data_IF_768352245317
#
_entry.id   IF_768352245317
#
_cell.length_a   1.000
_cell.length_b   1.000
_cell.length_c   1.000
_cell.angle_alpha   90.00
_cell.angle_beta   90.00
_cell.angle_gamma   90.00
#
_symmetry.space_group_name_H-M   'P 1'
#
loop_
_entity.id
_entity.type
_entity.pdbx_description
1 polymer ?
#
# COMPACT_ATOMS: atom_id res chain seq x y z
N UNK A 1 4.65 -3.15 -10.90
CA UNK A 1 5.34 -2.31 -11.28
C UNK A 1 4.75 -0.76 -10.51
N UNK A 2 5.65 0.02 -10.35
CA UNK A 2 5.24 1.37 -9.62
C UNK A 2 5.12 2.19 -10.73
N UNK A 3 3.46 3.07 -10.99
CA UNK A 3 3.65 3.81 -11.96
C UNK A 3 4.33 5.36 -11.61
N UNK A 4 4.94 5.67 -12.88
CA UNK A 4 5.01 7.28 -12.89
C UNK A 4 4.03 8.26 -11.98
N UNK A 5 4.49 9.45 -11.20
CA UNK A 5 3.89 10.48 -11.25
C UNK A 5 3.11 11.06 -12.05
N UNK A 6 3.96 11.49 -13.09
CA UNK A 6 3.51 11.88 -14.74
C UNK A 6 2.21 10.86 -15.51
N UNK A 7 2.29 9.24 -15.56
CA UNK A 7 1.62 8.42 -15.60
C UNK A 7 0.29 9.21 -15.05
N UNK A 8 0.05 8.97 -13.36
CA UNK A 8 -1.23 8.75 -12.85
C UNK A 8 -1.65 10.17 -13.12
N UNK A 9 -0.67 11.53 -13.31
CA UNK A 9 -1.45 12.68 -13.37
C UNK A 9 -2.14 12.91 -15.06
N UNK A 10 -1.33 12.16 -15.88
CA UNK A 10 -2.39 12.10 -17.57
C UNK A 10 -2.84 10.90 -17.66
N UNK A 11 -3.25 9.86 -17.17
CA UNK A 11 -4.43 9.37 -16.78
C UNK A 11 -5.84 10.01 -16.05
N UNK A 12 -5.71 10.54 -14.99
CA UNK A 12 -6.76 11.75 -14.60
C UNK A 12 -7.14 12.50 -15.60
N UNK A 13 -6.08 12.98 -15.90
CA UNK A 13 -6.42 14.19 -17.14
C UNK A 13 -7.14 13.52 -18.00
N UNK A 14 -6.89 12.41 -18.91
CA UNK A 14 -8.00 11.85 -20.03
C UNK A 14 -8.86 11.27 -19.02
N UNK A 15 -9.15 10.74 -17.96
CA UNK A 15 -10.09 10.21 -17.43
C UNK A 15 -11.47 11.48 -17.43
N UNK A 16 -10.66 12.54 -16.82
CA UNK A 16 -11.23 13.97 -16.95
C UNK A 16 -12.01 14.43 -18.62
N UNK A 17 -11.30 14.37 -19.41
CA UNK A 17 -11.57 14.56 -20.92
C UNK A 17 -12.38 13.90 -21.44
N UNK A 18 -12.35 12.44 -21.08
CA UNK A 18 -14.01 11.73 -21.81
C UNK A 18 -14.71 11.38 -20.64
N UNK A 19 -15.03 12.00 -19.54
CA UNK A 19 -15.81 11.82 -18.54
C UNK A 19 -15.77 10.51 -18.07
N UNK A 20 -14.24 10.05 -17.80
CA UNK A 20 -14.30 8.05 -17.32
C UNK A 20 -14.17 8.43 -16.55
N UNK A 21 -15.05 7.85 -15.60
CA UNK A 21 -14.27 7.38 -13.98
C UNK A 21 -13.26 6.92 -13.78
N UNK A 22 -12.24 7.42 -13.27
CA UNK A 22 -11.04 7.03 -12.28
C UNK A 22 -11.01 5.99 -10.79
N UNK A 23 -11.08 5.13 -11.03
CA UNK A 23 -11.27 3.84 -9.81
C UNK A 23 -9.75 3.43 -9.37
N UNK A 24 -9.50 3.72 -8.33
CA UNK A 24 -7.82 3.21 -7.71
C UNK A 24 -7.98 2.06 -6.79
N UNK A 25 -7.60 1.18 -7.12
CA UNK A 25 -7.65 0.48 -6.23
C UNK A 25 -5.68 0.09 -4.99
N UNK A 26 -6.50 0.87 -3.91
CA UNK A 26 -5.20 1.38 -2.59
C UNK A 26 -5.90 0.25 -1.52
N UNK A 27 -6.59 -1.27 -1.83
CA UNK A 27 -6.40 -1.89 -1.02
C UNK A 27 -5.23 -2.40 -0.17
N UNK A 28 -4.04 -2.48 -0.67
CA UNK A 28 -2.45 -2.74 -0.47
C UNK A 28 -2.11 -1.61 -0.08
N UNK A 29 -2.14 -0.58 -1.21
CA UNK A 29 -0.93 0.55 -0.79
C UNK A 29 -1.56 1.98 -0.10
N UNK A 30 -3.23 1.93 0.31
CA UNK A 30 -3.30 2.91 1.41
C UNK A 30 -3.00 2.33 2.61
N UNK A 31 -3.27 3.55 3.60
CA UNK A 31 -3.43 3.56 4.88
C UNK A 31 -2.04 3.24 5.35
N UNK A 32 -1.19 4.32 4.90
CA UNK A 32 0.17 4.64 4.99
C UNK A 32 1.40 3.29 4.80
N UNK A 33 1.01 2.09 3.82
CA UNK A 33 1.68 1.48 3.45
C UNK A 33 2.85 2.01 2.61
N UNK A 34 2.60 2.94 1.85
CA UNK A 34 3.48 3.56 0.34
C UNK A 34 3.94 4.71 1.14
N UNK A 35 3.99 5.36 2.72
CA UNK A 35 4.87 6.39 3.30
C UNK A 35 3.74 7.74 2.93
N UNK A 36 2.42 7.49 2.41
CA UNK A 36 1.37 8.19 2.51
C UNK A 36 0.32 7.86 2.73
N UNK A 37 -0.77 8.61 3.50
CA UNK A 37 -2.30 7.80 3.73
C UNK A 37 -2.87 7.20 2.31
N UNK A 38 -2.71 7.49 1.18
CA UNK A 38 -3.14 7.02 -0.16
C UNK A 38 -2.11 7.45 -0.95
N UNK A 39 -1.68 6.48 -2.02
CA UNK A 39 -0.12 6.25 -2.85
C UNK A 39 -0.19 7.00 -3.85
N UNK A 40 -2.09 7.64 -4.44
CA UNK A 40 -2.35 8.31 -5.54
C UNK A 40 -1.97 9.78 -5.39
N UNK A 41 -1.83 9.90 -3.86
CA UNK A 41 -1.36 11.68 -3.16
C UNK A 41 -0.03 12.37 -3.52
N UNK A 42 1.06 10.88 -4.00
CA UNK A 42 2.40 11.28 -4.52
C UNK A 42 1.94 12.22 -6.35
N UNK A 43 0.92 12.09 -6.96
CA UNK A 43 0.59 12.21 -7.98
C UNK A 43 -0.12 13.51 -8.11
N UNK A 44 -0.64 13.89 -6.76
CA UNK A 44 -1.75 15.36 -6.37
C UNK A 44 -3.05 15.00 -6.79
N UNK A 45 -3.35 13.31 -7.38
CA UNK A 45 -4.47 13.55 -7.91
C UNK A 45 -5.35 13.03 -7.20
N UNK A 46 -7.20 13.16 -7.52
CA UNK A 46 -8.14 12.77 -6.83
C UNK A 46 -8.84 12.01 -7.45
N UNK A 47 -8.57 10.84 -7.44
CA UNK A 47 -9.81 9.54 -8.19
C UNK A 47 -11.15 10.72 -7.62
N UNK A 48 -12.08 9.20 -8.76
CA UNK A 48 -13.41 9.35 -8.59
C UNK A 48 -14.21 8.45 -7.52
N UNK A 49 -13.22 6.85 -7.27
CA UNK A 49 -13.27 6.12 -6.40
C UNK A 49 -12.17 5.53 -5.75
N UNK A 50 -12.16 5.14 -4.45
CA UNK A 50 -10.82 4.19 -4.19
C UNK A 50 -11.65 2.96 -3.18
N UNK A 51 -11.42 1.95 -3.57
CA UNK A 51 -11.49 0.95 -3.07
C UNK A 51 -10.17 0.74 -2.03
N UNK A 52 -10.87 0.08 -0.86
CA UNK A 52 -10.03 0.05 0.65
C UNK A 52 -10.16 -1.05 1.05
N UNK A 53 -9.25 -2.12 2.20
CA UNK A 53 -9.48 -2.99 2.86
C UNK A 53 -8.50 -3.39 3.54
N UNK A 54 -7.57 -4.57 3.98
CA UNK A 54 -6.70 -5.13 4.60
C UNK A 54 -6.23 -3.72 5.74
N UNK A 55 -5.27 -3.08 5.80
CA UNK A 55 -5.09 -2.14 6.30
C UNK A 55 -6.07 -1.71 6.98
N UNK A 56 -7.15 -1.38 6.62
CA UNK A 56 -8.23 -0.31 7.54
C UNK A 56 -8.75 -1.00 8.53
N UNK A 57 -8.59 -2.16 8.86
CA UNK A 57 -8.87 -2.83 10.37
C UNK A 57 -7.93 -3.83 10.89
N UNK A 58 -7.02 -3.87 10.24
CA UNK A 58 -5.70 -4.23 10.77
C UNK A 58 -5.52 -6.04 10.90
N UNK A 59 -6.44 -6.31 10.03
CA UNK A 59 -6.85 -7.96 10.21
C UNK A 59 -8.71 -8.07 10.27
N UNK A 60 -9.27 -7.36 11.10
CA UNK A 60 -10.03 -7.40 11.10
C UNK A 60 -11.36 -7.57 9.67
N UNK A 61 -11.84 -9.07 9.03
CA UNK A 61 -12.61 -8.73 8.12
C UNK A 61 -13.55 -7.64 7.81
N UNK A 62 -12.91 -6.69 6.78
CA UNK A 62 -13.69 -5.59 6.39
C UNK A 62 -12.91 -4.43 5.05
N UNK A 63 -13.72 -4.28 4.57
CA UNK A 63 -13.54 -3.02 2.81
C UNK A 63 -14.34 -2.04 2.93
N UNK A 64 -13.83 -1.25 2.05
CA UNK A 64 -15.03 -0.22 1.89
C UNK A 64 -14.30 0.53 0.32
N UNK A 65 -15.48 1.61 -0.20
CA UNK A 65 -15.70 2.27 -0.96
C UNK A 65 -15.74 3.34 -0.95
N UNK A 66 -14.71 4.37 -1.02
CA UNK A 66 -14.17 5.74 -0.88
C UNK A 66 -14.92 6.47 -2.14
N UNK A 67 -16.46 7.22 -2.31
CA UNK A 67 -17.01 7.55 -3.38
C UNK A 67 -16.85 8.92 -3.33
N UNK A 68 -16.35 9.73 -4.55
CA UNK A 68 -16.65 11.02 -4.91
C UNK A 68 -17.86 11.58 -4.94
N UNK A 69 -17.94 12.97 -4.42
CA UNK A 69 -19.32 13.37 -4.70
C UNK A 69 -19.92 13.69 -6.12
N UNK A 70 -19.48 13.82 -7.19
CA UNK A 70 -19.97 13.71 -8.35
C UNK A 70 -20.69 12.28 -8.62
N UNK A 71 -21.39 11.20 -7.51
CA UNK A 71 -21.61 10.38 -7.62
C UNK A 71 -22.94 10.82 -6.56
N UNK A 72 -24.06 10.62 -7.04
CA UNK A 72 -25.16 10.85 -6.19
C UNK A 72 -25.97 9.50 -5.62
N UNK A 73 -25.41 9.32 -4.14
CA UNK A 73 -26.44 7.97 -3.82
C UNK A 73 -28.47 8.17 -4.27
N UNK A 74 -28.42 6.47 -4.95
CA UNK A 74 -29.47 6.60 -4.65
C UNK A 74 -30.35 5.46 -4.15
N UNK A 75 -31.62 4.51 -3.37
CA UNK A 75 -31.74 3.93 -2.95
C UNK A 75 -31.89 2.71 -3.08
N UNK A 76 -31.22 1.83 -2.90
CA UNK A 76 -31.10 0.39 -3.43
C UNK A 76 -29.70 0.11 -3.97
N UNK A 77 -29.52 1.43 -4.31
CA UNK A 77 -28.08 1.35 -5.50
C UNK A 77 -26.93 0.27 -5.05
N UNK A 78 -26.98 0.45 -3.52
CA UNK A 78 -25.67 -0.34 -2.62
C UNK A 78 -26.59 -1.11 -1.64
N UNK A 79 -26.07 -2.44 -1.37
CA UNK A 79 -26.60 -3.01 -0.44
C UNK A 79 -25.73 -4.58 0.14
N UNK A 80 -25.49 -4.86 1.43
CA UNK A 80 -24.17 -5.36 2.02
C UNK A 80 -25.40 -5.63 3.55
N UNK A 81 -25.17 -7.41 3.40
CA UNK A 81 -25.55 -7.78 4.92
C UNK A 81 -24.95 -7.21 5.97
N UNK A 82 -23.55 -7.25 6.14
CA UNK A 82 -22.54 -6.87 7.31
C UNK A 82 -21.80 -5.82 7.30
N UNK A 83 -22.03 -5.24 6.14
CA UNK A 83 -21.38 -3.62 5.65
C UNK A 83 -21.42 -2.88 6.92
N UNK A 84 -20.49 -1.67 7.23
CA UNK A 84 -20.64 -0.82 8.60
C UNK A 84 -21.18 -1.55 9.64
N UNK A 85 -21.04 -2.79 10.36
CA UNK A 85 -21.40 -3.41 11.37
C UNK A 85 -20.10 -2.75 12.13
N UNK A 86 -20.53 -2.41 13.34
CA UNK A 86 -20.52 -2.01 14.90
C UNK A 86 -18.58 -2.20 15.09
N UNK A 87 -18.59 -3.81 15.18
CA UNK A 87 -17.44 -4.63 14.83
C UNK A 87 -16.09 -3.53 14.35
N UNK A 88 -16.43 -4.10 12.94
CA UNK A 88 -15.93 -3.49 12.22
C UNK A 88 -15.29 -1.72 11.85
N UNK A 89 -15.85 -1.00 12.32
CA UNK A 89 -16.09 0.12 12.26
C UNK A 89 -15.23 0.63 13.92
N UNK A 90 -15.67 -0.25 14.47
CA UNK A 90 -14.40 0.47 15.70
C UNK A 90 -13.02 0.39 15.92
N UNK A 91 -12.87 -1.29 15.04
CA UNK A 91 -11.72 -1.74 14.57
C UNK A 91 -10.99 -0.96 13.75
N UNK A 92 -12.06 -0.24 12.92
CA UNK A 92 -11.13 0.79 12.04
C UNK A 92 -10.78 2.31 12.62
N UNK A 93 -11.38 2.44 13.33
CA UNK A 93 -11.21 4.03 13.89
C UNK A 93 -10.44 3.67 15.00
N UNK A 94 -9.58 2.46 15.66
CA UNK A 94 -8.82 2.36 16.71
C UNK A 94 -7.66 2.08 15.67
N UNK A 95 -7.66 1.34 14.44
CA UNK A 95 -6.23 1.84 13.23
C UNK A 95 -5.78 3.11 13.01
N UNK A 96 -7.46 3.89 13.04
CA UNK A 96 -7.05 5.32 12.64
C UNK A 96 -6.40 6.53 13.64
N UNK A 97 -6.39 5.87 15.12
CA UNK A 97 -6.00 6.52 15.89
C UNK A 97 -4.76 6.15 16.42
N UNK A 98 -4.66 4.95 16.23
CA UNK A 98 -3.18 4.54 16.40
C UNK A 98 -2.15 5.05 15.31
N UNK A 99 -2.58 4.94 14.23
CA UNK A 99 -1.77 5.80 12.73
C UNK A 99 -1.39 7.14 13.01
N UNK A 100 -2.51 7.72 13.74
CA UNK A 100 -2.19 9.29 14.12
C UNK A 100 -1.25 9.42 15.24
N UNK A 101 -1.59 8.92 16.32
CA UNK A 101 -0.93 8.92 17.64
C UNK A 101 0.44 8.56 17.77
N UNK A 102 1.00 7.36 16.59
CA UNK A 102 2.20 6.60 16.91
C UNK A 102 3.02 7.36 15.16
N UNK A 103 2.43 8.41 14.76
CA UNK A 103 3.10 8.73 13.56
C UNK A 103 3.23 7.55 12.32
N UNK A 104 2.79 6.38 12.31
CA UNK A 104 3.04 5.31 11.66
C UNK A 104 3.09 5.22 10.05
N UNK A 105 2.63 6.76 9.59
CA UNK A 105 2.67 7.10 7.79
C UNK A 105 4.16 7.77 7.85
N UNK A 106 4.43 8.56 8.99
CA UNK A 106 5.45 9.64 9.04
C UNK A 106 6.95 8.36 9.05
N UNK A 107 7.04 7.13 10.00
CA UNK A 107 7.52 6.24 10.31
C UNK A 107 7.58 5.70 8.97
N UNK A 108 6.45 5.02 8.03
CA UNK A 108 6.87 4.33 6.83
C UNK A 108 7.82 4.78 6.06
N UNK A 109 7.43 6.10 5.87
CA UNK A 109 7.96 7.08 4.85
C UNK A 109 9.77 6.83 5.24
N UNK A 110 10.34 7.31 6.38
CA UNK A 110 11.22 7.41 6.56
C UNK A 110 12.11 5.64 6.91
N UNK A 111 11.73 4.88 7.16
CA UNK A 111 12.09 3.35 7.19
C UNK A 111 11.99 3.11 5.96
N UNK A 112 10.96 3.10 5.17
CA UNK A 112 11.21 2.95 3.83
C UNK A 112 11.77 3.42 2.80
N UNK A 113 12.58 4.54 3.16
CA UNK A 113 13.76 5.51 2.62
C UNK A 113 14.98 4.92 2.48
N UNK A 114 15.23 4.90 4.32
CA UNK A 114 16.28 3.63 4.33
C UNK A 114 16.82 2.27 4.37
N UNK A 115 15.47 1.55 3.71
CA UNK A 115 15.72 0.37 3.69
C UNK A 115 15.94 0.40 2.30
N UNK A 116 15.25 1.28 1.17
CA UNK A 116 15.77 1.39 -0.07
C UNK A 116 17.20 1.70 -0.47
N UNK A 117 17.55 2.82 0.55
CA UNK A 117 19.43 3.32 0.23
C UNK A 117 19.97 2.14 0.55
N UNK A 118 19.51 1.19 1.64
CA UNK A 118 20.33 -0.01 2.06
C UNK A 118 20.50 -0.85 1.10
N UNK A 119 19.51 -1.42 0.48
CA UNK A 119 19.16 -2.47 -0.58
C UNK A 119 19.89 -2.25 -1.83
N UNK A 120 19.75 -0.88 -2.15
CA UNK A 120 20.43 -0.27 -3.32
C UNK A 120 21.87 -0.87 -3.13
N UNK A 121 22.76 -0.81 -2.43
CA UNK A 121 24.02 -1.25 -1.92
C UNK A 121 24.28 -2.58 -1.75
N UNK A 122 23.21 -3.42 -2.28
CA UNK A 122 23.33 -5.11 -2.26
C UNK A 122 23.40 -5.40 -3.76
N UNK A 123 24.55 -6.00 -3.80
CA UNK A 123 25.05 -6.46 -5.19
C UNK A 123 24.13 -7.80 -5.66
N UNK A 124 23.93 -7.96 -7.38
CA UNK A 124 23.10 -9.21 -7.80
C UNK A 124 21.53 -8.82 -7.34
N UNK A 125 21.34 -7.78 -7.36
CA UNK A 125 19.96 -6.81 -7.28
C UNK A 125 19.92 -6.42 -8.87
N UNK A 126 18.69 -7.35 -10.02
CA UNK A 126 18.14 -6.28 -11.01
C UNK A 126 17.58 -5.15 -10.90
N UNK A 127 16.70 -4.82 -9.72
CA UNK A 127 15.81 -3.71 -9.66
C UNK A 127 14.87 -3.74 -8.36
N UNK A 128 15.29 -2.65 -7.60
CA UNK A 128 14.58 -2.21 -6.49
C UNK A 128 14.04 -1.10 -6.70
N UNK A 129 12.26 -1.33 -6.75
CA UNK A 129 11.47 -0.90 -6.78
C UNK A 129 10.42 -0.56 -5.67
N UNK A 130 9.65 0.91 -4.87
CA UNK A 130 8.81 1.08 -4.00
C UNK A 130 8.33 2.26 -3.59
N UNK A 131 7.88 2.47 -2.41
CA UNK A 131 7.74 3.70 -1.77
C UNK A 131 6.97 3.14 -0.74
N UNK A 132 7.72 3.90 0.68
CA UNK A 132 7.49 3.40 2.06
C UNK A 132 8.09 2.33 2.53
N UNK A 133 7.15 1.47 3.13
CA UNK A 133 7.53 -0.12 3.52
C UNK A 133 6.40 -1.00 2.79
N UNK A 134 6.30 -0.61 1.27
CA UNK A 134 5.85 -1.61 0.11
C UNK A 134 6.91 -1.60 -0.69
N UNK A 135 8.27 -2.27 -1.23
CA UNK A 135 9.29 -2.62 -1.65
C UNK A 135 9.41 -3.96 -2.65
N UNK A 136 9.64 -3.80 -3.81
CA UNK A 136 10.10 -4.89 -4.47
C UNK A 136 11.66 -5.22 -5.07
N UNK A 137 11.87 -6.51 -4.97
CA UNK A 137 13.17 -6.69 -4.90
C UNK A 137 13.42 -8.03 -6.20
N UNK A 138 13.78 -7.15 -7.21
CA UNK A 138 13.46 -7.74 -8.91
C UNK A 138 15.12 -8.35 -8.94
N UNK A 139 15.20 -9.97 -9.23
CA UNK A 139 16.40 -10.83 -9.61
C UNK A 139 16.16 -11.30 -11.22
N UNK A 140 17.47 -11.36 -11.71
CA UNK A 140 17.24 -12.44 -12.77
C UNK A 140 16.77 -13.69 -12.94
N UNK A 141 17.39 -14.11 -12.31
CA UNK A 141 17.14 -15.48 -11.31
C UNK A 141 15.91 -15.81 -10.52
N UNK A 142 15.66 -17.15 -10.39
CA UNK A 142 14.14 -17.63 -9.84
C UNK A 142 14.61 -16.98 -8.24
N UNK A 143 14.05 -16.50 -7.50
CA UNK A 143 14.11 -16.40 -6.03
C UNK A 143 13.82 -17.60 -5.37
N UNK A 144 13.47 -18.65 -5.82
CA UNK A 144 13.16 -19.83 -4.78
C UNK A 144 13.96 -19.80 -3.71
N UNK A 145 15.24 -20.72 -3.99
CA UNK A 145 16.52 -20.69 -3.43
C UNK A 145 16.76 -19.31 -2.32
N UNK A 146 16.44 -18.35 -2.76
CA UNK A 146 16.98 -16.80 -1.77
C UNK A 146 15.84 -16.88 -0.86
N UNK A 147 14.23 -17.26 -1.48
CA UNK A 147 13.46 -16.76 -0.38
C UNK A 147 13.57 -18.14 0.64
N UNK A 148 13.86 -19.24 0.34
CA UNK A 148 14.15 -20.45 1.01
C UNK A 148 14.91 -20.15 2.30
N UNK A 149 16.24 -19.63 1.67
CA UNK A 149 16.96 -19.27 2.85
C UNK A 149 17.05 -18.29 3.83
N UNK A 150 16.12 -17.40 3.41
CA UNK A 150 15.82 -16.20 3.88
C UNK A 150 14.84 -16.76 4.93
N UNK A 151 13.56 -17.69 4.76
CA UNK A 151 12.61 -18.09 5.77
C UNK A 151 13.38 -19.35 6.63
N UNK A 152 13.96 -20.04 6.28
CA UNK A 152 14.40 -21.59 7.17
C UNK A 152 16.37 -21.22 7.55
N UNK A 153 16.51 -20.07 7.38
CA UNK A 153 18.28 -19.92 7.96
C UNK A 153 17.97 -18.50 8.82
N UNK A 154 17.91 -17.49 7.98
CA UNK A 154 17.75 -16.11 8.51
C UNK A 154 16.47 -15.98 9.22
N UNK A 155 15.38 -16.46 9.06
CA UNK A 155 14.35 -16.10 9.88
C UNK A 155 13.24 -15.28 9.16
N UNK A 156 13.42 -15.22 8.07
CA UNK A 156 12.95 -13.60 7.40
C UNK A 156 11.94 -14.07 6.81
N UNK A 157 10.59 -13.45 6.90
CA UNK A 157 9.32 -14.09 5.95
C UNK A 157 9.32 -12.75 5.23
N UNK A 158 9.25 -13.06 3.95
CA UNK A 158 8.91 -12.65 2.63
C UNK A 158 7.89 -12.95 1.83
N UNK A 159 7.17 -11.99 1.29
CA UNK A 159 6.20 -12.01 0.31
C UNK A 159 6.77 -12.30 -1.40
N UNK A 160 5.80 -12.07 -2.31
CA UNK A 160 6.78 -12.92 -3.93
C UNK A 160 5.34 -11.85 -4.30
N UNK A 161 6.36 -11.64 -5.50
CA UNK A 161 5.47 -11.18 -7.17
C UNK A 161 5.83 -11.47 -8.14
N UNK A 162 5.39 -12.72 -8.62
CA UNK A 162 6.08 -13.94 -9.99
C UNK A 162 7.22 -14.78 -9.28
N UNK A 163 7.83 -15.27 -10.21
CA UNK A 163 8.84 -15.73 -9.65
C UNK A 163 10.55 -15.40 -9.52
N UNK A 164 10.38 -14.07 -9.89
CA UNK A 164 12.12 -13.35 -9.76
C UNK A 164 11.90 -12.03 -8.80
N UNK A 165 10.65 -11.63 -8.13
CA UNK A 165 10.21 -10.54 -7.49
C UNK A 165 10.36 -10.92 -5.89
N UNK A 166 11.19 -10.98 -4.85
CA UNK A 166 10.82 -10.65 -3.29
C UNK A 166 9.73 -9.73 -3.38
N UNK A 167 9.12 -9.78 -2.22
CA UNK A 167 8.00 -7.98 -2.06
C UNK A 167 8.75 -8.24 -0.20
N UNK A 168 8.75 -6.93 -0.28
CA UNK A 168 9.29 -6.43 1.48
C UNK A 168 7.67 -5.99 2.04
N UNK A 169 6.98 -6.08 2.81
CA UNK A 169 5.71 -5.52 3.65
C UNK A 169 6.32 -5.52 5.24
N UNK A 170 6.94 -4.85 5.62
CA UNK A 170 6.84 -5.05 7.29
C UNK A 170 6.22 -4.19 8.08
N UNK A 171 5.75 -4.36 9.41
CA UNK A 171 5.02 -3.49 10.22
C UNK A 171 5.02 -2.35 9.40
N UNK A 172 4.03 -1.13 10.28
CA UNK A 172 4.55 0.18 9.93
C UNK A 172 5.03 0.68 11.00
N UNK A 173 4.77 -0.10 12.28
CA UNK A 173 5.76 0.30 13.39
C UNK A 173 7.21 -0.07 13.17
N UNK A 174 7.82 -1.01 11.96
CA UNK A 174 8.88 -1.25 12.32
C UNK A 174 10.73 -0.26 12.31
N UNK A 175 10.80 -0.05 13.23
CA UNK A 175 12.31 0.68 13.58
C UNK A 175 13.45 0.38 12.24
N UNK A 176 13.82 1.85 12.09
CA UNK A 176 15.19 1.53 11.72
C UNK A 176 15.82 0.94 12.90
N UNK A 177 17.77 0.52 12.70
CA UNK A 177 18.60 0.27 13.59
C UNK A 177 18.94 1.86 13.64
N UNK A 178 19.29 2.58 13.72
CA UNK A 178 19.60 3.73 14.26
C UNK A 178 18.43 4.36 14.90
N UNK A 179 16.95 4.44 15.52
CA UNK A 179 16.74 4.50 16.20
C UNK A 179 16.39 4.31 17.56
N UNK A 180 17.63 3.73 17.76
CA UNK A 180 18.36 3.61 19.55
C UNK A 180 18.96 4.86 19.98
#
# INVERSE_FOLDING_TARGET
QLPTDDFMRELRNLCTTYDACLILDEIQSGYGRSGKFFAHQYAGIKPDLISVAKGIANGFPMGGLLISPKFKPVYGMLGTTFGGNHLACAAAIAVLDIMEDERLIDNAAKVGAYLLEELHKLPGIKEIRGRGLMIGIEFEESIKEVRSKLLFEEKVFTGVAGTHTIRLLPPLFHSSPTAT
#
